data_IF_213875166598
#
_entry.id   IF_213875166598
#
_cell.length_a   1.000
_cell.length_b   1.000
_cell.length_c   1.000
_cell.angle_alpha   90.00
_cell.angle_beta   90.00
_cell.angle_gamma   90.00
#
_symmetry.space_group_name_H-M   'P 1'
#
loop_
_entity.id
_entity.type
_entity.pdbx_description
1 polymer ?
#
# COMPACT_ATOMS: atom_id res chain seq x y z
N UNK A 1 -17.78 2.89 -12.58
CA UNK A 1 -17.58 2.45 -11.56
C UNK A 1 -16.30 3.34 -11.25
N UNK A 2 -15.70 4.37 -10.27
CA UNK A 2 -14.33 4.81 -9.81
C UNK A 2 -14.09 3.95 -8.78
N UNK A 3 -13.08 3.10 -9.05
CA UNK A 3 -12.40 2.21 -8.40
C UNK A 3 -11.93 3.07 -7.08
N UNK A 4 -12.27 2.59 -5.90
CA UNK A 4 -11.62 3.04 -4.39
C UNK A 4 -10.45 2.20 -4.04
N UNK A 5 -9.51 2.71 -3.63
CA UNK A 5 -8.09 2.01 -3.66
C UNK A 5 -7.44 2.79 -1.98
N UNK A 6 -6.51 1.53 -1.50
CA UNK A 6 -5.34 2.06 -0.41
C UNK A 6 -4.13 1.68 -0.76
N UNK A 7 -3.09 1.95 0.29
CA UNK A 7 -1.79 1.14 0.23
C UNK A 7 -1.80 0.89 1.58
N UNK A 8 -1.25 -0.45 1.87
CA UNK A 8 -1.02 -0.98 2.89
C UNK A 8 0.44 -1.71 3.18
N UNK A 9 1.56 -1.20 3.84
CA UNK A 9 2.53 -2.20 4.22
C UNK A 9 2.32 -1.96 5.51
N UNK A 10 2.28 -3.34 5.72
CA UNK A 10 2.27 -3.82 7.36
C UNK A 10 3.25 -4.03 8.37
N UNK A 11 4.81 -3.96 7.72
CA UNK A 11 5.74 -4.22 8.10
C UNK A 11 6.36 -2.96 8.94
N UNK A 12 5.83 -1.77 8.26
CA UNK A 12 6.06 -0.90 8.78
C UNK A 12 4.77 0.19 9.08
N UNK A 13 3.86 -0.70 9.78
CA UNK A 13 2.61 -0.05 9.94
C UNK A 13 2.47 1.30 9.49
N UNK A 14 2.35 1.26 7.77
CA UNK A 14 1.99 2.36 7.21
C UNK A 14 0.29 2.10 6.14
N UNK A 15 -0.21 3.17 6.46
CA UNK A 15 -1.62 2.67 5.87
C UNK A 15 -1.96 4.22 5.24
N UNK A 16 -2.33 4.15 4.44
CA UNK A 16 -3.40 5.41 3.60
C UNK A 16 -4.66 5.22 3.94
N UNK A 17 -5.54 6.18 3.84
CA UNK A 17 -7.46 6.03 3.73
C UNK A 17 -6.94 5.38 2.31
N UNK A 18 -8.69 5.16 2.44
CA UNK A 18 -9.35 4.73 0.94
C UNK A 18 -9.39 6.17 0.59
N UNK A 19 -9.08 5.79 -0.96
CA UNK A 19 -8.96 6.97 -2.05
C UNK A 19 -9.65 6.50 -2.86
N UNK A 20 -10.36 7.28 -3.72
CA UNK A 20 -11.11 7.52 -4.93
C UNK A 20 -10.83 8.15 -5.86
N UNK A 21 -11.48 8.09 -6.87
CA UNK A 21 -10.62 8.87 -8.33
C UNK A 21 -10.55 10.35 -7.83
N UNK A 22 -9.33 10.37 -7.92
CA UNK A 22 -8.79 12.02 -7.77
C UNK A 22 -8.65 12.63 -6.41
N UNK A 23 -8.32 11.69 -5.27
CA UNK A 23 -8.06 11.86 -4.37
C UNK A 23 -6.31 11.62 -4.09
N UNK A 24 -5.61 12.20 -3.11
CA UNK A 24 -4.80 12.29 -2.47
C UNK A 24 -4.28 11.75 -1.33
N UNK A 25 -3.32 11.41 -1.27
CA UNK A 25 -3.05 10.87 0.70
C UNK A 25 -1.54 10.61 0.37
N UNK A 26 -0.78 10.99 1.18
CA UNK A 26 0.59 10.77 1.73
C UNK A 26 0.76 10.53 3.23
N UNK A 27 1.88 9.51 2.42
CA UNK A 27 2.53 8.69 4.15
C UNK A 27 4.11 8.81 4.43
N UNK A 28 4.39 9.17 5.18
CA UNK A 28 6.07 9.45 5.54
C UNK A 28 6.58 8.30 6.57
N UNK A 29 7.54 7.53 6.39
CA UNK A 29 8.09 6.44 7.33
C UNK A 29 9.40 6.26 7.12
N UNK A 30 9.80 6.15 8.35
CA UNK A 30 11.41 5.41 8.16
C UNK A 30 11.88 3.79 7.74
N UNK A 31 12.04 3.79 6.84
CA UNK A 31 12.62 2.15 6.45
C UNK A 31 13.77 1.77 7.17
N UNK A 32 13.48 1.32 8.23
CA UNK A 32 14.15 1.17 9.66
C UNK A 32 14.57 -0.15 9.69
N UNK A 33 14.40 -0.97 8.25
CA UNK A 33 14.67 -2.38 8.62
C UNK A 33 14.97 -2.58 6.53
N UNK A 34 16.11 -3.89 6.57
CA UNK A 34 16.76 -4.07 5.74
C UNK A 34 15.82 -5.63 5.00
N UNK A 35 15.61 -5.89 3.82
CA UNK A 35 14.57 -6.69 3.50
C UNK A 35 13.55 -7.14 2.32
N UNK A 36 12.93 -7.21 2.05
CA UNK A 36 12.02 -7.63 1.10
C UNK A 36 10.55 -7.31 1.54
N UNK A 37 9.67 -6.32 1.22
CA UNK A 37 8.35 -6.31 1.92
C UNK A 37 7.62 -6.20 0.82
N UNK A 38 5.77 -6.62 1.51
CA UNK A 38 5.08 -6.68 0.52
C UNK A 38 4.08 -5.18 0.74
N UNK A 39 3.55 -4.52 0.07
CA UNK A 39 2.72 -3.64 -0.33
C UNK A 39 2.01 -4.04 -0.70
N UNK A 40 0.24 -3.66 -0.64
CA UNK A 40 -0.76 -3.91 -1.59
C UNK A 40 -2.12 -3.15 -1.14
N UNK A 41 -2.89 -2.87 -1.98
CA UNK A 41 -4.56 -3.07 -1.65
C UNK A 41 -5.08 -3.53 -0.96
N UNK A 42 -6.25 -3.22 0.29
CA UNK A 42 -6.37 -4.18 1.02
C UNK A 42 -7.89 -4.35 0.69
N UNK A 43 -8.23 -3.63 -0.50
CA UNK A 43 -10.24 -3.30 -1.09
C UNK A 43 -10.23 -4.81 -1.67
N UNK A 44 -10.89 -5.67 -1.05
CA UNK A 44 -11.70 -6.68 -1.46
C UNK A 44 -10.89 -7.84 -1.57
N UNK A 45 -10.78 -8.13 -3.20
CA UNK A 45 -9.97 -9.37 -3.36
C UNK A 45 -8.40 -8.63 -4.55
N UNK A 46 -8.48 -7.02 -4.40
CA UNK A 46 -7.50 -6.59 -5.37
C UNK A 46 -6.09 -7.29 -5.07
N UNK A 47 -5.53 -7.24 -3.92
CA UNK A 47 -4.66 -7.75 -3.50
C UNK A 47 -4.23 -9.15 -4.25
N UNK A 48 -5.17 -9.89 -4.38
CA UNK A 48 -5.59 -11.38 -4.85
C UNK A 48 -5.20 -11.30 -6.16
N UNK A 49 -6.05 -10.15 -6.85
CA UNK A 49 -6.15 -10.09 -8.11
C UNK A 49 -5.09 -8.98 -8.74
N UNK A 50 -3.82 -9.39 -8.03
CA UNK A 50 -2.32 -8.58 -8.16
C UNK A 50 -1.90 -7.34 -8.25
N UNK A 51 -3.00 -6.75 -7.58
CA UNK A 51 -2.49 -5.07 -6.77
C UNK A 51 -1.50 -5.32 -5.93
N UNK A 52 -0.66 -5.53 -5.86
CA UNK A 52 0.80 -5.76 -4.80
C UNK A 52 1.64 -5.34 -5.67
N UNK A 53 2.70 -4.84 -4.49
CA UNK A 53 4.35 -4.80 -5.28
C UNK A 53 5.17 -5.09 -4.01
N UNK A 54 6.46 -4.12 -4.53
CA UNK A 54 7.54 -5.11 -3.30
C UNK A 54 8.00 -3.74 -3.03
N UNK A 55 8.88 -3.16 -1.97
CA UNK A 55 9.58 -2.38 -1.16
C UNK A 55 10.87 -3.62 -0.91
N UNK A 56 11.99 -2.93 -1.64
CA UNK A 56 13.23 -3.47 -1.04
C UNK A 56 14.33 -2.21 -0.30
N UNK A 57 14.86 -2.54 0.50
CA UNK A 57 15.38 -2.08 1.14
C UNK A 57 16.49 -2.57 1.83
N UNK A 58 17.62 -1.83 1.56
CA UNK A 58 19.22 -2.27 1.45
C UNK A 58 20.06 -1.45 2.62
#
# INVERSE_FOLDING_TARGET
MEGTHDLRLDEFNVATKLLKAGETDTVEFTADKAGVFEYYCSVGEHRKMGMVGTLTVE
#
